data_IF_479219885103
#
_entry.id   IF_479219885103
#
_cell.length_a   1.000
_cell.length_b   1.000
_cell.length_c   1.000
_cell.angle_alpha   90.00
_cell.angle_beta   90.00
_cell.angle_gamma   90.00
#
_symmetry.space_group_name_H-M   'P 1'
#
loop_
_entity.id
_entity.type
_entity.pdbx_description
1 polymer ?
2 non-polymer ?
3 non-polymer ?
4 water ?
#
# COMPACT_ATOMS: atom_id res chain seq x y z
N UNK A 22 -9.58 1.93 -25.96
CA UNK A 22 -8.21 2.31 -26.28
C UNK A 22 -7.23 1.21 -25.89
N UNK A 23 -6.31 0.90 -26.82
CA UNK A 23 -5.35 -0.17 -26.61
C UNK A 23 -4.02 0.13 -27.30
N UNK A 24 -3.68 -0.64 -28.33
CA UNK A 24 -2.33 -0.69 -28.84
C UNK A 24 -1.53 -1.87 -28.32
N UNK A 25 -2.16 -2.70 -27.49
CA UNK A 25 -1.53 -3.84 -26.86
C UNK A 25 -2.03 -5.14 -27.48
N UNK A 26 -1.30 -6.22 -27.23
CA UNK A 26 -1.77 -7.53 -27.61
C UNK A 26 -3.01 -7.91 -26.82
N UNK A 27 -3.71 -8.93 -27.32
CA UNK A 27 -4.92 -9.36 -26.62
C UNK A 27 -4.59 -10.00 -25.30
N UNK A 28 -3.43 -10.66 -25.20
CA UNK A 28 -3.01 -11.22 -23.93
C UNK A 28 -2.68 -10.11 -22.93
N UNK A 29 -2.13 -8.98 -23.40
CA UNK A 29 -1.87 -7.86 -22.51
C UNK A 29 -3.17 -7.22 -22.03
N UNK A 30 -4.12 -7.04 -22.94
CA UNK A 30 -5.44 -6.53 -22.58
C UNK A 30 -6.11 -7.43 -21.54
N UNK A 31 -5.98 -8.75 -21.69
CA UNK A 31 -6.59 -9.66 -20.72
C UNK A 31 -5.93 -9.50 -19.36
N UNK A 32 -4.63 -9.33 -19.34
CA UNK A 32 -3.88 -9.20 -18.10
C UNK A 32 -4.36 -7.99 -17.31
N UNK A 33 -4.46 -6.84 -17.98
CA UNK A 33 -4.96 -5.63 -17.33
C UNK A 33 -6.39 -5.86 -16.83
N UNK A 34 -7.25 -6.43 -17.68
CA UNK A 34 -8.62 -6.69 -17.27
C UNK A 34 -8.68 -7.62 -16.05
N UNK A 35 -7.86 -8.67 -16.04
CA UNK A 35 -7.83 -9.57 -14.89
C UNK A 35 -7.38 -8.85 -13.61
N UNK A 36 -6.41 -7.93 -13.72
CA UNK A 36 -6.00 -7.16 -12.56
C UNK A 36 -7.05 -6.11 -12.17
N UNK A 37 -7.62 -5.41 -13.17
CA UNK A 37 -8.65 -4.42 -12.88
C UNK A 37 -9.85 -5.08 -12.20
N UNK A 38 -10.21 -6.27 -12.65
CA UNK A 38 -11.35 -6.97 -12.07
C UNK A 38 -11.09 -7.33 -10.62
N UNK A 39 -9.87 -7.80 -10.33
CA UNK A 39 -9.53 -8.17 -8.96
C UNK A 39 -9.50 -6.95 -8.04
N UNK A 40 -9.03 -5.81 -8.56
CA UNK A 40 -9.03 -4.58 -7.78
C UNK A 40 -10.45 -4.13 -7.47
N UNK A 41 -11.31 -4.12 -8.49
CA UNK A 41 -12.73 -3.80 -8.31
C UNK A 41 -13.37 -4.67 -7.24
N UNK A 42 -13.02 -5.95 -7.19
CA UNK A 42 -13.70 -6.86 -6.29
C UNK A 42 -13.18 -6.80 -4.87
N UNK A 43 -11.96 -6.31 -4.64
CA UNK A 43 -11.33 -6.43 -3.34
C UNK A 43 -10.89 -5.10 -2.74
N UNK A 44 -11.10 -3.99 -3.43
CA UNK A 44 -10.76 -2.67 -2.92
C UNK A 44 -12.08 -1.93 -2.60
N UNK A 45 -12.42 -1.87 -1.32
CA UNK A 45 -13.54 -1.06 -0.84
C UNK A 45 -13.06 0.38 -0.70
N UNK A 46 -13.28 1.18 -1.75
CA UNK A 46 -12.70 2.52 -1.79
C UNK A 46 -13.35 3.48 -0.83
N UNK A 47 -14.54 3.15 -0.33
CA UNK A 47 -15.19 3.97 0.66
C UNK A 47 -14.97 3.44 2.08
N UNK A 48 -14.18 2.36 2.24
CA UNK A 48 -13.88 1.79 3.56
C UNK A 48 -15.16 1.50 4.35
N UNK A 49 -16.23 1.14 3.62
CA UNK A 49 -17.52 0.88 4.23
C UNK A 49 -17.48 -0.23 5.27
N UNK A 50 -16.63 -1.23 5.09
CA UNK A 50 -16.65 -2.38 5.97
C UNK A 50 -15.56 -2.33 7.03
N UNK A 51 -14.83 -1.23 7.13
CA UNK A 51 -13.90 -1.05 8.23
C UNK A 51 -14.69 -0.54 9.43
N UNK A 52 -14.99 -1.42 10.37
CA UNK A 52 -15.86 -1.06 11.48
C UNK A 52 -15.27 -1.59 12.78
N UNK A 53 -15.85 -1.11 13.88
CA UNK A 53 -15.45 -1.38 15.27
C UNK A 53 -13.95 -1.58 15.43
N UNK A 54 -13.19 -0.58 14.99
CA UNK A 54 -11.76 -0.44 15.27
C UNK A 54 -11.57 0.31 16.59
N UNK A 55 -10.38 0.14 17.18
CA UNK A 55 -10.01 0.84 18.40
C UNK A 55 -9.61 2.30 18.10
N UNK A 56 -9.69 3.15 19.11
CA UNK A 56 -9.43 4.59 19.02
C UNK A 56 -8.64 5.07 20.24
N UNK A 57 -7.89 6.16 20.10
CA UNK A 57 -7.12 6.66 21.25
C UNK A 57 -8.07 7.07 22.37
N UNK A 58 -7.81 6.54 23.57
CA UNK A 58 -8.78 6.55 24.66
C UNK A 58 -9.16 7.94 25.12
N UNK A 59 -10.19 7.96 25.97
CA UNK A 59 -10.69 9.19 26.59
C UNK A 59 -9.81 9.60 27.79
N UNK A 83 15.97 2.38 22.06
CA UNK A 83 15.76 2.89 20.69
C UNK A 83 14.29 2.98 20.32
N UNK A 84 13.42 3.13 21.33
CA UNK A 84 11.99 3.25 21.06
C UNK A 84 11.70 4.52 20.26
N UNK A 85 12.25 5.64 20.72
CA UNK A 85 12.27 6.85 19.92
C UNK A 85 13.52 6.80 19.04
N UNK A 86 13.94 7.95 18.49
CA UNK A 86 15.14 8.05 17.68
C UNK A 86 15.05 7.30 16.36
N UNK A 87 14.24 6.24 16.30
CA UNK A 87 14.00 5.55 15.04
C UNK A 87 12.60 5.82 14.48
N UNK A 88 11.74 6.51 15.22
CA UNK A 88 10.40 6.84 14.75
C UNK A 88 10.39 8.21 14.07
N UNK A 89 9.39 8.43 13.21
CA UNK A 89 9.25 9.72 12.55
C UNK A 89 8.77 10.79 13.52
N UNK A 90 8.94 12.03 13.09
CA UNK A 90 8.41 13.19 13.79
C UNK A 90 7.11 13.67 13.18
N UNK A 91 6.45 12.85 12.36
CA UNK A 91 5.18 13.20 11.75
C UNK A 91 4.03 12.87 12.69
N UNK A 92 3.18 13.86 12.96
CA UNK A 92 1.98 13.67 13.76
C UNK A 92 0.75 13.70 12.86
N UNK A 93 -0.24 12.87 13.19
CA UNK A 93 -1.43 12.72 12.37
C UNK A 93 -2.67 12.99 13.23
N UNK A 94 -3.60 13.78 12.71
CA UNK A 94 -4.88 14.03 13.35
C UNK A 94 -5.95 13.21 12.63
N UNK A 95 -6.97 12.84 13.38
CA UNK A 95 -7.96 11.87 12.95
C UNK A 95 -9.34 12.50 12.93
N UNK A 96 -10.15 12.18 11.93
CA UNK A 96 -11.50 12.73 11.84
C UNK A 96 -12.45 11.62 11.42
N UNK A 97 -13.57 11.50 12.14
CA UNK A 97 -14.62 10.53 11.82
C UNK A 97 -15.93 11.28 11.64
N UNK A 98 -16.41 11.31 10.41
CA UNK A 98 -17.71 11.91 10.12
C UNK A 98 -18.81 10.92 10.49
N UNK A 99 -19.76 11.38 11.28
CA UNK A 99 -20.84 10.51 11.71
C UNK A 99 -21.87 10.31 10.60
N UNK A 100 -22.47 9.12 10.64
CA UNK A 100 -23.53 8.79 9.70
C UNK A 100 -24.66 9.83 9.75
N UNK A 101 -24.85 10.48 10.90
CA UNK A 101 -25.88 11.50 11.09
C UNK A 101 -25.38 12.91 10.82
N UNK A 102 -24.14 13.08 10.39
CA UNK A 102 -23.61 14.39 10.10
C UNK A 102 -22.78 15.01 11.21
N UNK A 103 -22.70 14.36 12.38
CA UNK A 103 -21.79 14.84 13.41
C UNK A 103 -20.34 14.44 13.09
N UNK A 104 -19.39 15.15 13.70
CA UNK A 104 -17.99 14.91 13.45
C UNK A 104 -17.24 14.78 14.77
N UNK A 105 -16.46 13.71 14.90
CA UNK A 105 -15.46 13.57 15.96
C UNK A 105 -14.09 13.88 15.38
N UNK A 106 -13.31 14.72 16.06
CA UNK A 106 -11.97 15.10 15.63
C UNK A 106 -10.96 14.80 16.73
N UNK A 107 -9.84 14.20 16.35
CA UNK A 107 -8.75 13.86 17.27
C UNK A 107 -7.53 14.63 16.87
N UNK A 108 -6.96 15.37 17.81
CA UNK A 108 -5.67 16.01 17.66
C UNK A 108 -4.70 15.38 18.65
N UNK A 109 -3.51 14.97 18.21
CA UNK A 109 -2.55 14.35 19.13
C UNK A 109 -1.88 15.41 20.01
N UNK A 110 -1.10 15.00 21.04
CA UNK A 110 -0.61 15.95 22.05
C UNK A 110 -0.10 17.33 21.58
N UNK A 111 0.80 17.36 20.59
CA UNK A 111 1.57 18.56 20.22
C UNK A 111 2.50 19.03 21.34
N UNK A 116 7.03 12.43 21.36
CA UNK A 116 5.62 12.39 20.96
C UNK A 116 5.02 10.98 21.12
N UNK A 117 4.50 10.66 22.32
CA UNK A 117 4.05 9.31 22.65
C UNK A 117 2.86 8.91 21.79
N UNK A 118 3.09 8.03 20.82
CA UNK A 118 2.09 7.63 19.83
C UNK A 118 1.61 6.21 20.11
N UNK A 119 1.74 5.76 21.36
CA UNK A 119 1.23 4.45 21.72
C UNK A 119 -0.28 4.42 21.70
N UNK A 120 -0.91 5.56 21.98
CA UNK A 120 -2.37 5.63 21.96
C UNK A 120 -2.92 5.38 20.57
N UNK A 121 -2.14 5.68 19.53
CA UNK A 121 -2.56 5.52 18.16
C UNK A 121 -2.28 4.14 17.57
N UNK A 122 -1.44 3.31 18.23
CA UNK A 122 -1.02 2.05 17.62
C UNK A 122 -2.15 1.05 17.44
N UNK A 123 -3.00 0.76 18.45
CA UNK A 123 -4.07 -0.20 18.19
C UNK A 123 -4.97 0.21 17.02
N UNK A 124 -5.27 1.52 16.89
CA UNK A 124 -6.02 1.98 15.72
C UNK A 124 -5.25 1.74 14.43
N UNK A 125 -3.94 2.06 14.42
CA UNK A 125 -3.13 1.84 13.23
C UNK A 125 -3.07 0.35 12.87
N UNK A 126 -2.95 -0.51 13.89
CA UNK A 126 -2.93 -1.94 13.66
C UNK A 126 -4.26 -2.41 13.07
N UNK A 127 -5.38 -1.80 13.46
CA UNK A 127 -6.65 -2.25 12.94
C UNK A 127 -6.85 -1.82 11.48
N UNK A 128 -6.44 -0.60 11.14
CA UNK A 128 -6.53 -0.15 9.75
C UNK A 128 -5.57 -0.94 8.86
N UNK A 129 -4.34 -1.16 9.33
CA UNK A 129 -3.39 -1.98 8.59
C UNK A 129 -3.98 -3.36 8.31
N UNK A 130 -4.59 -3.95 9.34
CA UNK A 130 -5.13 -5.29 9.18
C UNK A 130 -6.24 -5.31 8.14
N UNK A 131 -7.10 -4.29 8.17
CA UNK A 131 -8.18 -4.20 7.19
C UNK A 131 -7.63 -4.07 5.77
N UNK A 132 -6.56 -3.30 5.58
CA UNK A 132 -5.95 -3.15 4.27
C UNK A 132 -5.25 -4.43 3.83
N UNK A 133 -4.55 -5.08 4.78
CA UNK A 133 -3.92 -6.36 4.48
C UNK A 133 -4.93 -7.41 4.02
N UNK A 134 -6.12 -7.42 4.65
CA UNK A 134 -7.13 -8.37 4.23
C UNK A 134 -7.53 -8.12 2.79
N UNK A 135 -7.74 -6.85 2.42
CA UNK A 135 -8.03 -6.52 1.02
C UNK A 135 -6.93 -7.00 0.08
N UNK A 136 -5.67 -6.75 0.45
CA UNK A 136 -4.54 -7.13 -0.39
C UNK A 136 -4.51 -8.64 -0.62
N UNK A 137 -4.76 -9.42 0.44
CA UNK A 137 -4.79 -10.87 0.33
C UNK A 137 -5.90 -11.30 -0.64
N UNK A 138 -7.08 -10.69 -0.51
CA UNK A 138 -8.18 -11.02 -1.42
C UNK A 138 -7.85 -10.64 -2.85
N UNK A 139 -7.15 -9.52 -3.03
CA UNK A 139 -6.66 -9.13 -4.34
C UNK A 139 -5.81 -10.22 -4.98
N UNK A 140 -4.80 -10.71 -4.26
CA UNK A 140 -3.89 -11.70 -4.83
C UNK A 140 -4.63 -12.97 -5.21
N UNK A 141 -5.51 -13.45 -4.32
CA UNK A 141 -6.16 -14.75 -4.52
C UNK A 141 -7.19 -14.75 -5.65
N UNK A 142 -7.64 -13.58 -6.10
CA UNK A 142 -8.54 -13.51 -7.26
C UNK A 142 -7.75 -13.57 -8.58
N UNK A 143 -6.44 -13.28 -8.57
CA UNK A 143 -5.64 -13.27 -9.78
C UNK A 143 -5.23 -14.70 -10.12
N UNK A 144 -5.52 -15.13 -11.36
CA UNK A 144 -5.21 -16.50 -11.77
C UNK A 144 -3.71 -16.79 -11.66
N UNK A 145 -2.87 -15.88 -12.17
CA UNK A 145 -1.44 -16.05 -12.07
C UNK A 145 -0.98 -16.27 -10.64
N UNK A 146 -1.66 -15.65 -9.67
CA UNK A 146 -1.29 -15.87 -8.28
C UNK A 146 -1.75 -17.25 -7.81
N UNK A 147 -3.02 -17.60 -8.07
CA UNK A 147 -3.53 -18.91 -7.66
C UNK A 147 -2.67 -20.04 -8.22
N UNK A 148 -2.17 -19.86 -9.44
CA UNK A 148 -1.39 -20.89 -10.11
C UNK A 148 -0.07 -21.18 -9.41
N UNK A 149 0.37 -20.32 -8.51
CA UNK A 149 1.66 -20.57 -7.87
C UNK A 149 1.51 -21.53 -6.70
N UNK A 150 2.58 -22.25 -6.36
CA UNK A 150 2.57 -23.09 -5.15
C UNK A 150 2.17 -22.31 -3.92
N UNK A 151 1.38 -22.96 -3.05
CA UNK A 151 0.90 -22.37 -1.79
C UNK A 151 2.03 -21.67 -1.03
N UNK A 152 3.21 -22.29 -0.98
CA UNK A 152 4.30 -21.71 -0.20
C UNK A 152 4.79 -20.39 -0.81
N UNK A 153 4.77 -20.28 -2.14
CA UNK A 153 5.21 -19.05 -2.80
C UNK A 153 4.15 -17.95 -2.68
N UNK A 154 2.87 -18.33 -2.64
CA UNK A 154 1.82 -17.38 -2.35
C UNK A 154 2.03 -16.70 -1.01
N UNK A 155 2.25 -17.50 0.03
CA UNK A 155 2.51 -16.99 1.37
C UNK A 155 3.76 -16.11 1.35
N UNK A 156 4.80 -16.55 0.65
CA UNK A 156 6.05 -15.81 0.64
C UNK A 156 5.90 -14.49 -0.09
N UNK A 157 5.19 -14.48 -1.23
CA UNK A 157 4.97 -13.24 -1.97
C UNK A 157 4.10 -12.27 -1.15
N UNK A 158 3.00 -12.77 -0.59
CA UNK A 158 2.13 -11.91 0.24
C UNK A 158 2.88 -11.35 1.43
N UNK A 159 3.75 -12.16 2.05
CA UNK A 159 4.57 -11.65 3.14
C UNK A 159 5.47 -10.52 2.68
N UNK A 160 5.96 -10.58 1.44
CA UNK A 160 6.87 -9.55 0.96
C UNK A 160 6.19 -8.26 0.60
N UNK A 161 4.97 -8.32 0.04
CA UNK A 161 4.40 -7.20 -0.69
C UNK A 161 3.20 -6.55 -0.01
N UNK A 162 2.66 -7.17 1.04
CA UNK A 162 1.40 -6.69 1.62
C UNK A 162 1.50 -5.23 2.05
N UNK A 163 2.59 -4.86 2.74
CA UNK A 163 2.86 -3.46 3.02
C UNK A 163 2.86 -2.62 1.76
N UNK A 164 3.62 -3.03 0.74
CA UNK A 164 3.80 -2.23 -0.46
C UNK A 164 2.49 -2.01 -1.21
N UNK A 165 1.70 -3.08 -1.41
CA UNK A 165 0.40 -2.94 -2.06
C UNK A 165 -0.56 -2.12 -1.23
N UNK A 166 -0.44 -2.19 0.10
CA UNK A 166 -1.27 -1.32 0.95
C UNK A 166 -0.96 0.14 0.72
N UNK A 167 0.32 0.49 0.58
CA UNK A 167 0.66 1.89 0.35
C UNK A 167 0.17 2.34 -1.02
N UNK A 168 0.33 1.48 -2.04
CA UNK A 168 -0.15 1.83 -3.36
C UNK A 168 -1.65 2.13 -3.33
N UNK A 169 -2.42 1.32 -2.59
CA UNK A 169 -3.85 1.60 -2.47
C UNK A 169 -4.09 2.90 -1.68
N UNK A 170 -3.36 3.11 -0.58
CA UNK A 170 -3.54 4.34 0.19
C UNK A 170 -3.17 5.57 -0.64
N UNK A 171 -2.26 5.44 -1.61
CA UNK A 171 -1.96 6.59 -2.44
C UNK A 171 -3.17 7.02 -3.28
N UNK A 172 -4.02 6.08 -3.69
CA UNK A 172 -5.18 6.45 -4.48
C UNK A 172 -6.24 7.20 -3.68
N UNK A 173 -6.22 7.17 -2.34
CA UNK A 173 -7.13 8.01 -1.55
C UNK A 173 -6.40 9.16 -0.86
N UNK A 174 -5.16 9.44 -1.25
CA UNK A 174 -4.41 10.56 -0.69
C UNK A 174 -4.76 11.85 -1.43
N UNK A 175 -4.98 12.91 -0.67
CA UNK A 175 -5.22 14.24 -1.22
C UNK A 175 -3.95 15.05 -0.97
N UNK A 176 -3.19 15.28 -2.04
CA UNK A 176 -1.92 15.99 -1.90
C UNK A 176 -2.12 17.50 -1.75
N UNK A 177 -3.29 18.03 -2.11
CA UNK A 177 -3.51 19.45 -1.89
C UNK A 177 -3.75 19.75 -0.41
N UNK A 178 -4.45 18.86 0.29
CA UNK A 178 -4.82 19.08 1.68
C UNK A 178 -4.09 18.16 2.66
N UNK A 179 -3.12 17.38 2.20
CA UNK A 179 -2.35 16.47 3.06
C UNK A 179 -3.16 15.43 3.81
N UNK A 180 -4.14 14.80 3.15
CA UNK A 180 -5.17 13.99 3.81
C UNK A 180 -5.37 12.67 3.07
N UNK A 181 -5.35 11.57 3.82
CA UNK A 181 -5.86 10.31 3.28
C UNK A 181 -7.35 10.23 3.62
N UNK A 182 -8.19 10.23 2.59
CA UNK A 182 -9.64 10.25 2.72
C UNK A 182 -10.15 8.83 2.61
N UNK A 183 -10.46 8.21 3.75
CA UNK A 183 -10.86 6.81 3.83
C UNK A 183 -12.33 6.71 4.21
N UNK A 184 -13.20 7.07 3.28
CA UNK A 184 -14.63 7.07 3.60
C UNK A 184 -14.94 8.15 4.63
N UNK A 185 -15.57 7.75 5.72
CA UNK A 185 -15.96 8.68 6.77
C UNK A 185 -14.79 9.01 7.69
N UNK A 186 -13.63 8.42 7.43
CA UNK A 186 -12.43 8.52 8.26
C UNK A 186 -11.40 9.31 7.48
N UNK A 187 -10.81 10.33 8.11
CA UNK A 187 -9.77 11.15 7.50
C UNK A 187 -8.54 11.18 8.41
N UNK A 188 -7.38 11.07 7.79
CA UNK A 188 -6.09 11.20 8.48
C UNK A 188 -5.44 12.42 7.90
N UNK A 189 -5.32 13.48 8.70
CA UNK A 189 -4.75 14.73 8.24
C UNK A 189 -3.36 14.92 8.85
N UNK A 190 -2.44 15.42 8.03
CA UNK A 190 -1.08 15.67 8.50
C UNK A 190 -1.07 16.93 9.37
N UNK A 191 -0.44 16.84 10.53
CA UNK A 191 -0.45 17.92 11.51
C UNK A 191 0.70 18.88 11.24
N UNK A 192 0.39 20.17 11.20
CA UNK A 192 1.41 21.21 11.01
C UNK A 192 2.32 21.34 12.23
N UNK A 197 6.13 21.33 7.08
CA UNK A 197 6.03 22.19 5.92
C UNK A 197 6.44 21.39 4.71
N UNK A 198 7.51 21.83 4.04
CA UNK A 198 8.29 20.91 3.21
C UNK A 198 9.25 20.11 4.07
N UNK A 199 9.33 20.39 5.36
CA UNK A 199 10.00 19.48 6.29
C UNK A 199 9.26 18.17 6.40
N UNK A 200 7.96 18.16 6.11
CA UNK A 200 7.21 16.91 6.10
C UNK A 200 7.69 15.97 5.00
N UNK A 201 8.14 16.52 3.86
CA UNK A 201 8.63 15.71 2.74
C UNK A 201 9.94 14.99 3.04
N UNK A 202 10.54 15.21 4.21
CA UNK A 202 11.77 14.51 4.54
C UNK A 202 11.53 13.17 5.23
N UNK A 203 10.29 12.86 5.61
CA UNK A 203 9.94 11.50 5.97
C UNK A 203 9.72 10.71 4.69
N UNK A 204 10.52 9.66 4.44
CA UNK A 204 10.55 9.07 3.09
C UNK A 204 9.21 8.55 2.62
N UNK A 205 8.42 8.02 3.55
CA UNK A 205 7.11 7.51 3.23
C UNK A 205 6.13 8.62 2.84
N UNK A 206 6.26 9.81 3.43
CA UNK A 206 5.43 10.93 2.99
C UNK A 206 5.85 11.40 1.60
N UNK A 207 7.16 11.46 1.36
CA UNK A 207 7.69 11.85 0.04
C UNK A 207 7.25 10.88 -1.05
N UNK A 208 7.25 9.58 -0.73
CA UNK A 208 6.72 8.59 -1.66
C UNK A 208 5.28 8.92 -2.06
N UNK A 209 4.43 9.25 -1.08
CA UNK A 209 3.03 9.50 -1.41
C UNK A 209 2.86 10.77 -2.24
N UNK A 210 3.59 11.84 -1.89
CA UNK A 210 3.54 13.07 -2.69
C UNK A 210 4.07 12.84 -4.11
N UNK A 211 5.24 12.20 -4.25
CA UNK A 211 5.80 11.96 -5.56
C UNK A 211 4.93 11.03 -6.39
N UNK A 212 4.45 9.92 -5.81
CA UNK A 212 3.55 9.03 -6.55
C UNK A 212 2.29 9.78 -7.00
N UNK A 213 1.71 10.61 -6.13
CA UNK A 213 0.50 11.33 -6.50
C UNK A 213 0.75 12.29 -7.67
N UNK A 214 1.87 13.02 -7.63
CA UNK A 214 2.18 13.95 -8.72
C UNK A 214 2.24 13.27 -10.08
N UNK A 215 2.45 11.96 -10.14
CA UNK A 215 2.53 11.28 -11.43
C UNK A 215 1.18 11.13 -12.10
N UNK A 216 0.08 11.35 -11.35
CA UNK A 216 -1.29 11.32 -11.88
C UNK A 216 -1.61 10.02 -12.63
N UNK A 217 -1.29 8.89 -12.00
CA UNK A 217 -1.45 7.59 -12.66
C UNK A 217 -2.91 7.24 -12.87
N UNK A 218 -3.16 6.45 -13.93
CA UNK A 218 -4.46 5.85 -14.19
C UNK A 218 -4.71 4.67 -13.25
N UNK A 219 -6.00 4.30 -13.10
CA UNK A 219 -6.32 3.09 -12.32
C UNK A 219 -5.53 1.88 -12.82
N UNK A 220 -5.39 1.74 -14.14
CA UNK A 220 -4.67 0.60 -14.72
C UNK A 220 -3.19 0.58 -14.32
N UNK A 221 -2.57 1.76 -14.19
CA UNK A 221 -1.14 1.79 -13.87
C UNK A 221 -0.89 1.53 -12.39
N UNK A 222 -1.77 2.01 -11.51
CA UNK A 222 -1.71 1.57 -10.11
C UNK A 222 -1.83 0.06 -9.99
N UNK A 223 -2.75 -0.56 -10.73
CA UNK A 223 -2.93 -2.00 -10.51
C UNK A 223 -1.78 -2.80 -11.11
N UNK A 224 -1.09 -2.27 -12.15
CA UNK A 224 0.11 -2.95 -12.63
C UNK A 224 1.28 -2.78 -11.65
N UNK A 225 1.43 -1.60 -11.03
CA UNK A 225 2.44 -1.48 -9.98
C UNK A 225 2.20 -2.50 -8.87
N UNK A 226 0.94 -2.69 -8.48
CA UNK A 226 0.62 -3.68 -7.45
C UNK A 226 1.06 -5.07 -7.88
N UNK A 227 0.84 -5.42 -9.16
CA UNK A 227 1.20 -6.75 -9.64
C UNK A 227 2.72 -6.93 -9.69
N UNK A 228 3.44 -5.90 -10.15
CA UNK A 228 4.90 -6.00 -10.22
C UNK A 228 5.49 -6.17 -8.82
N UNK A 229 4.97 -5.43 -7.85
CA UNK A 229 5.42 -5.59 -6.47
C UNK A 229 5.12 -7.00 -5.96
N UNK A 230 3.88 -7.48 -6.18
CA UNK A 230 3.46 -8.78 -5.64
C UNK A 230 4.29 -9.92 -6.21
N UNK A 231 4.44 -9.95 -7.53
CA UNK A 231 5.23 -10.96 -8.24
C UNK A 231 6.70 -10.55 -8.28
N UNK A 232 7.32 -10.58 -7.11
CA UNK A 232 8.72 -10.21 -6.95
C UNK A 232 9.53 -11.46 -6.73
N UNK A 233 10.35 -11.88 -7.70
CA UNK A 233 11.06 -13.16 -7.58
C UNK A 233 12.04 -13.25 -6.43
N UNK A 234 12.51 -12.12 -5.91
CA UNK A 234 13.57 -12.10 -4.92
C UNK A 234 13.07 -11.75 -3.54
N UNK A 235 11.83 -12.10 -3.23
CA UNK A 235 11.38 -12.02 -1.85
C UNK A 235 11.91 -13.23 -1.08
N UNK A 236 12.19 -13.06 0.22
CA UNK A 236 12.53 -14.21 1.05
C UNK A 236 11.57 -15.38 0.82
N UNK A 237 12.14 -16.59 0.70
CA UNK A 237 11.38 -17.82 0.70
C UNK A 237 10.77 -18.24 -0.63
N UNK A 238 10.95 -17.45 -1.69
CA UNK A 238 10.34 -17.79 -2.97
C UNK A 238 11.03 -19.01 -3.56
N UNK A 239 10.23 -20.00 -3.96
CA UNK A 239 10.76 -21.22 -4.58
C UNK A 239 10.77 -21.13 -6.11
N UNK A 240 9.62 -20.83 -6.72
CA UNK A 240 9.53 -20.70 -8.19
C UNK A 240 10.05 -19.34 -8.65
N UNK A 241 11.31 -19.06 -8.30
CA UNK A 241 11.94 -17.79 -8.64
C UNK A 241 11.84 -17.48 -10.14
N UNK A 242 11.98 -18.48 -10.99
CA UNK A 242 11.98 -18.22 -12.43
C UNK A 242 10.57 -17.95 -12.95
N UNK A 243 9.58 -18.68 -12.46
CA UNK A 243 8.20 -18.43 -12.89
C UNK A 243 7.76 -17.04 -12.44
N UNK A 244 7.95 -16.73 -11.15
CA UNK A 244 7.55 -15.42 -10.64
C UNK A 244 8.21 -14.31 -11.44
N UNK A 245 9.50 -14.49 -11.78
CA UNK A 245 10.27 -13.49 -12.52
C UNK A 245 9.70 -13.27 -13.93
N UNK A 246 9.32 -14.34 -14.61
CA UNK A 246 8.77 -14.15 -15.95
C UNK A 246 7.40 -13.49 -15.89
N UNK A 247 6.60 -13.83 -14.86
CA UNK A 247 5.37 -13.08 -14.62
C UNK A 247 5.67 -11.61 -14.43
N UNK A 248 6.64 -11.29 -13.56
CA UNK A 248 6.98 -9.89 -13.32
C UNK A 248 7.34 -9.17 -14.61
N UNK A 249 8.18 -9.80 -15.44
CA UNK A 249 8.59 -9.15 -16.69
C UNK A 249 7.39 -8.88 -17.60
N UNK A 250 6.43 -9.81 -17.66
CA UNK A 250 5.24 -9.60 -18.47
C UNK A 250 4.42 -8.40 -17.95
N UNK A 251 4.18 -8.35 -16.64
CA UNK A 251 3.42 -7.22 -16.08
C UNK A 251 4.12 -5.90 -16.40
N UNK A 252 5.46 -5.90 -16.31
CA UNK A 252 6.26 -4.71 -16.57
C UNK A 252 6.21 -4.31 -18.04
N UNK A 253 6.37 -5.28 -18.94
CA UNK A 253 6.24 -5.01 -20.37
C UNK A 253 4.86 -4.43 -20.69
N UNK A 254 3.81 -5.02 -20.10
CA UNK A 254 2.46 -4.51 -20.32
C UNK A 254 2.36 -3.06 -19.88
N UNK A 255 2.97 -2.73 -18.72
CA UNK A 255 2.90 -1.37 -18.23
C UNK A 255 3.64 -0.42 -19.18
N UNK A 256 4.91 -0.72 -19.49
CA UNK A 256 5.66 0.04 -20.46
C UNK A 256 4.85 0.25 -21.73
N UNK A 257 4.22 -0.82 -22.22
CA UNK A 257 3.47 -0.75 -23.47
C UNK A 257 2.20 0.06 -23.31
N UNK A 258 1.47 -0.13 -22.21
CA UNK A 258 0.30 0.69 -21.94
C UNK A 258 0.67 2.17 -21.97
N UNK A 259 1.76 2.54 -21.29
CA UNK A 259 2.18 3.94 -21.21
C UNK A 259 2.51 4.47 -22.59
N UNK A 260 3.22 3.67 -23.41
CA UNK A 260 3.60 4.09 -24.75
C UNK A 260 2.38 4.34 -25.61
N UNK A 261 1.30 3.61 -25.40
CA UNK A 261 0.13 3.69 -26.26
C UNK A 261 -0.85 4.78 -25.86
N UNK A 262 -0.93 5.13 -24.57
CA UNK A 262 -2.06 5.96 -24.16
C UNK A 262 -1.62 7.20 -23.39
N UNK A 263 -0.35 7.57 -23.46
CA UNK A 263 0.16 8.74 -22.76
C UNK A 263 1.24 9.41 -23.59
N UNK A 264 0.85 10.11 -24.66
CA UNK A 264 1.84 10.72 -25.57
C UNK A 264 2.48 11.99 -25.06
N UNK A 265 1.96 12.60 -23.99
CA UNK A 265 2.35 13.95 -23.61
C UNK A 265 3.82 14.02 -23.20
N UNK A 266 4.46 15.16 -23.42
CA UNK A 266 5.85 15.34 -22.96
C UNK A 266 6.03 15.13 -21.46
N UNK A 267 4.97 15.28 -20.66
CA UNK A 267 5.12 15.13 -19.22
C UNK A 267 5.22 13.67 -18.80
N UNK A 268 4.75 12.76 -19.65
CA UNK A 268 4.79 11.34 -19.34
C UNK A 268 5.96 10.63 -20.00
N UNK A 269 6.95 11.39 -20.49
CA UNK A 269 8.16 10.77 -20.96
C UNK A 269 8.92 10.20 -19.78
N UNK A 270 9.44 9.00 -19.94
CA UNK A 270 10.15 8.29 -18.90
C UNK A 270 9.22 7.91 -17.75
N UNK A 271 7.89 8.02 -17.94
CA UNK A 271 6.95 7.65 -16.88
C UNK A 271 7.16 6.22 -16.42
N UNK A 272 7.28 5.27 -17.36
CA UNK A 272 7.56 3.89 -16.99
C UNK A 272 8.78 3.78 -16.07
N UNK A 273 9.88 4.44 -16.43
CA UNK A 273 11.08 4.36 -15.59
C UNK A 273 10.88 5.05 -14.25
N UNK A 274 10.11 6.15 -14.22
CA UNK A 274 9.75 6.80 -12.96
C UNK A 274 9.01 5.83 -12.05
N UNK A 275 7.98 5.15 -12.58
CA UNK A 275 7.25 4.17 -11.80
C UNK A 275 8.17 3.07 -11.29
N UNK A 276 9.09 2.58 -12.11
CA UNK A 276 9.97 1.51 -11.65
C UNK A 276 10.83 1.98 -10.49
N UNK A 277 11.32 3.23 -10.56
CA UNK A 277 12.15 3.76 -9.48
C UNK A 277 11.35 3.93 -8.19
N UNK A 278 10.09 4.35 -8.28
CA UNK A 278 9.27 4.46 -7.07
C UNK A 278 8.98 3.09 -6.46
N UNK A 279 8.91 2.04 -7.29
CA UNK A 279 8.75 0.70 -6.76
C UNK A 279 10.02 0.26 -6.05
N UNK A 280 11.18 0.67 -6.56
CA UNK A 280 12.41 0.39 -5.84
C UNK A 280 12.43 1.12 -4.50
N UNK A 281 12.08 2.40 -4.51
CA UNK A 281 12.00 3.16 -3.26
C UNK A 281 10.98 2.57 -2.31
N UNK A 282 9.81 2.15 -2.83
CA UNK A 282 8.80 1.56 -1.96
C UNK A 282 9.34 0.34 -1.25
N UNK A 283 10.13 -0.47 -1.96
CA UNK A 283 10.69 -1.68 -1.39
C UNK A 283 11.64 -1.34 -0.25
N UNK A 284 12.45 -0.29 -0.43
CA UNK A 284 13.35 0.17 0.62
C UNK A 284 12.59 0.76 1.80
N UNK A 285 11.54 1.55 1.54
CA UNK A 285 10.67 2.04 2.60
C UNK A 285 10.05 0.88 3.36
N UNK A 286 9.74 -0.20 2.64
CA UNK A 286 9.18 -1.40 3.21
C UNK A 286 10.11 -2.01 4.26
N UNK A 287 11.39 -2.18 3.91
CA UNK A 287 12.35 -2.72 4.89
C UNK A 287 12.50 -1.78 6.10
N UNK A 288 12.56 -0.47 5.86
CA UNK A 288 12.67 0.47 6.98
C UNK A 288 11.50 0.34 7.94
N UNK A 289 10.28 0.26 7.40
CA UNK A 289 9.09 0.24 8.23
C UNK A 289 8.95 -1.08 8.96
N UNK A 290 9.33 -2.19 8.32
CA UNK A 290 9.24 -3.51 8.96
C UNK A 290 10.09 -3.53 10.22
N UNK A 291 11.27 -2.91 10.15
CA UNK A 291 12.21 -2.94 11.27
C UNK A 291 11.82 -1.95 12.36
N UNK A 292 11.24 -0.80 12.00
CA UNK A 292 10.64 0.09 12.99
C UNK A 292 9.54 -0.64 13.75
N UNK A 293 8.76 -1.44 13.03
CA UNK A 293 7.59 -2.09 13.61
C UNK A 293 7.99 -3.23 14.53
N UNK A 294 9.03 -3.99 14.17
CA UNK A 294 9.46 -5.09 15.02
C UNK A 294 10.15 -4.58 16.28
N UNK A 295 10.84 -3.43 16.19
CA UNK A 295 11.41 -2.80 17.38
C UNK A 295 10.32 -2.40 18.37
N UNK A 296 9.29 -1.68 17.90
CA UNK A 296 8.19 -1.30 18.77
C UNK A 296 7.51 -2.54 19.34
N UNK A 297 7.24 -3.54 18.48
CA UNK A 297 6.58 -4.75 18.92
C UNK A 297 7.35 -5.43 20.04
N UNK A 298 8.66 -5.21 20.10
CA UNK A 298 9.49 -5.82 21.11
C UNK A 298 9.40 -5.09 22.45
N UNK A 299 8.95 -3.84 22.46
CA UNK A 299 8.82 -3.02 23.66
C UNK A 299 7.34 -2.89 24.06
N UNK A 300 6.45 -2.84 23.06
CA UNK A 300 5.04 -2.54 23.30
C UNK A 300 4.21 -3.32 22.30
N UNK A 301 3.85 -4.57 22.63
CA UNK A 301 3.13 -5.43 21.67
C UNK A 301 1.82 -4.78 21.21
N UNK A 302 1.65 -4.76 19.89
CA UNK A 302 0.45 -4.21 19.27
C UNK A 302 -0.01 -4.97 18.02
N UNK A 303 0.85 -5.73 17.34
CA UNK A 303 0.46 -6.35 16.06
C UNK A 303 -0.69 -7.32 16.22
N UNK A 304 -1.71 -7.17 15.36
CA UNK A 304 -2.82 -8.13 15.32
C UNK A 304 -2.30 -9.53 14.97
N UNK A 305 -3.13 -10.56 15.20
CA UNK A 305 -2.77 -11.90 14.70
C UNK A 305 -2.36 -11.91 13.24
N UNK A 306 -3.13 -11.22 12.38
CA UNK A 306 -2.82 -11.23 10.95
C UNK A 306 -1.49 -10.54 10.67
N UNK A 307 -1.23 -9.40 11.34
CA UNK A 307 0.09 -8.77 11.20
C UNK A 307 1.21 -9.70 11.65
N UNK A 308 0.99 -10.44 12.74
CA UNK A 308 1.99 -11.38 13.22
C UNK A 308 2.37 -12.41 12.14
N UNK A 309 1.36 -13.03 11.50
CA UNK A 309 1.62 -13.97 10.40
C UNK A 309 2.45 -13.33 9.30
N UNK A 310 2.10 -12.11 8.91
CA UNK A 310 2.79 -11.46 7.82
C UNK A 310 4.23 -11.10 8.18
N UNK A 311 4.51 -10.78 9.44
CA UNK A 311 5.86 -10.44 9.86
C UNK A 311 6.61 -11.62 10.46
N UNK A 312 6.03 -12.83 10.40
CA UNK A 312 6.69 -14.02 10.88
C UNK A 312 6.82 -14.14 12.38
N UNK A 313 6.05 -13.38 13.15
CA UNK A 313 5.98 -13.57 14.60
C UNK A 313 5.18 -14.83 14.90
N UNK A 314 5.63 -15.61 15.88
CA UNK A 314 5.07 -16.94 16.10
C UNK A 314 4.21 -17.07 17.34
N UNK A 315 4.25 -16.11 18.27
CA UNK A 315 3.56 -16.24 19.53
C UNK A 315 4.39 -16.83 20.66
N UNK A 316 5.62 -17.28 20.38
CA UNK A 316 6.51 -17.84 21.40
C UNK A 316 7.53 -16.80 21.87
#
# INVERSE_FOLDING_TARGET
MKKGHHHHHHGSERTGTQPLGVQGLTEEQRMMIRELMDAQMKTFDTTFSHFKNFRLPGVLSSGCELPESLQAPSREEAAKWSQVRKDLCSLKVSLQLRGEDGSVWNYKPPADSGGKEIFSLLPHMADMSTYMFKGIISFAKVISYFRDLPIEDQISLLKGAAFELCQLRFNTVFNAETGTWECGRLSYCLEDTAGGFQQLLLEPMLKFHYMLKKLQLHEEEYVLMQAISLFSPDRPGVLQHRVVDQLQEQFAITLKSYIECNRPQPAHRFLFLKIMAMLTELRSINAQHTQRLLRIQDIHPFATPLMQELFGITGS
#
